data_IF_067360231685
#
_entry.id   IF_067360231685
#
_cell.length_a   1.000
_cell.length_b   1.000
_cell.length_c   1.000
_cell.angle_alpha   90.00
_cell.angle_beta   90.00
_cell.angle_gamma   90.00
#
_symmetry.space_group_name_H-M   'P 1'
#
loop_
_entity.id
_entity.type
_entity.pdbx_description
1 polymer ?
#
# COMPACT_ATOMS: atom_id res chain seq x y z
N UNK A 1 4.95 14.76 26.14
CA UNK A 1 5.08 13.15 25.56
C UNK A 1 6.76 13.39 24.69
N UNK A 2 7.38 14.59 24.38
CA UNK A 2 9.00 14.69 24.02
C UNK A 2 9.88 14.25 24.69
N UNK A 3 9.40 14.56 26.46
CA UNK A 3 10.37 13.99 27.34
C UNK A 3 9.99 12.55 27.44
N UNK A 4 9.15 11.93 27.15
CA UNK A 4 8.61 10.52 27.50
C UNK A 4 9.69 9.40 26.63
N UNK A 5 9.66 10.43 24.94
CA UNK A 5 10.32 9.67 24.09
C UNK A 5 12.07 9.64 24.08
N UNK A 6 12.37 10.50 24.45
CA UNK A 6 14.04 10.96 24.50
C UNK A 6 15.09 9.81 24.78
N UNK A 7 14.73 8.71 26.21
CA UNK A 7 15.56 7.85 26.25
C UNK A 7 14.85 6.72 25.21
N UNK A 8 13.98 6.47 24.65
CA UNK A 8 13.84 5.57 23.41
C UNK A 8 14.67 5.99 22.21
N UNK A 9 14.81 6.92 21.59
CA UNK A 9 15.09 7.86 21.12
C UNK A 9 17.07 7.55 20.99
N UNK A 10 17.64 8.23 22.34
CA UNK A 10 18.60 7.93 22.07
C UNK A 10 19.27 6.61 22.09
N UNK A 11 18.35 5.53 22.56
CA UNK A 11 19.17 4.33 22.37
C UNK A 11 18.47 3.58 20.69
N UNK A 12 17.69 4.19 20.10
CA UNK A 12 17.39 3.99 18.60
C UNK A 12 18.10 4.86 17.88
N UNK A 13 19.31 6.00 17.87
CA UNK A 13 19.98 6.45 17.24
C UNK A 13 21.45 5.57 17.23
N UNK A 14 21.58 5.23 18.87
CA UNK A 14 22.92 4.26 18.56
C UNK A 14 23.03 3.28 18.05
N UNK A 15 23.95 2.88 17.31
CA UNK A 15 23.88 1.39 16.51
C UNK A 15 24.42 0.13 17.72
N UNK A 16 23.27 -0.32 17.41
CA UNK A 16 22.90 -1.41 18.53
C UNK A 16 23.69 -2.57 18.30
N UNK A 17 23.99 -2.41 17.46
CA UNK A 17 25.45 -3.80 17.07
C UNK A 17 26.03 -3.63 15.19
N UNK A 18 27.07 -3.80 14.99
CA UNK A 18 27.47 -4.15 13.36
C UNK A 18 26.63 -5.23 12.35
N UNK A 19 25.95 -5.98 12.87
CA UNK A 19 24.94 -6.94 12.36
C UNK A 19 23.96 -6.56 12.65
N UNK A 20 23.23 -5.87 13.39
CA UNK A 20 21.70 -6.24 13.67
C UNK A 20 21.32 -4.62 13.00
N UNK A 21 22.20 -3.58 12.93
CA UNK A 21 22.16 -2.80 12.09
C UNK A 21 23.37 -2.36 10.51
N UNK A 22 22.53 -2.31 9.79
CA UNK A 22 21.36 -1.46 9.13
C UNK A 22 20.20 -2.83 9.40
N UNK A 23 19.79 -3.04 10.08
CA UNK A 23 18.40 -3.97 10.87
C UNK A 23 18.10 -5.49 9.59
N UNK A 24 18.85 -6.36 9.68
CA UNK A 24 18.68 -7.92 9.02
C UNK A 24 17.27 -7.86 8.96
N UNK A 25 16.31 -7.75 10.24
CA UNK A 25 14.97 -7.87 10.37
C UNK A 25 14.27 -6.96 9.75
N UNK A 26 14.52 -5.67 9.41
CA UNK A 26 13.77 -4.72 9.20
C UNK A 26 12.89 -5.03 7.67
N UNK A 27 13.98 -5.50 6.83
CA UNK A 27 13.43 -6.16 5.18
C UNK A 27 12.65 -6.94 5.46
N UNK A 28 12.29 -7.89 7.07
CA UNK A 28 11.64 -8.72 7.02
C UNK A 28 10.23 -8.60 7.69
N UNK A 29 10.22 -7.52 8.41
CA UNK A 29 9.13 -6.96 9.16
C UNK A 29 8.14 -6.45 8.28
N UNK A 30 9.08 -5.39 7.24
CA UNK A 30 8.46 -5.49 6.33
C UNK A 30 7.98 -5.85 5.56
N UNK A 31 8.58 -7.24 4.99
CA UNK A 31 8.01 -8.39 4.35
C UNK A 31 6.71 -8.67 5.03
N UNK A 32 7.06 -8.79 5.91
CA UNK A 32 5.57 -9.13 7.14
C UNK A 32 4.44 -8.47 7.01
N UNK A 33 4.12 -7.34 7.18
CA UNK A 33 3.60 -6.42 7.15
C UNK A 33 2.83 -6.07 5.92
N UNK A 34 3.89 -6.19 4.85
CA UNK A 34 3.18 -5.83 3.24
C UNK A 34 2.68 -7.37 2.89
N UNK A 35 3.15 -8.15 3.42
CA UNK A 35 2.37 -9.82 2.79
C UNK A 35 0.63 -10.11 3.59
N UNK A 36 0.46 -9.58 4.92
CA UNK A 36 -0.57 -9.39 5.87
C UNK A 36 -1.53 -7.92 4.61
N UNK A 37 -0.99 -6.48 4.74
CA UNK A 37 -1.69 -5.72 3.88
C UNK A 37 -2.06 -6.28 2.89
N UNK A 38 -1.31 -7.32 1.72
CA UNK A 38 -1.82 -7.47 0.57
C UNK A 38 -2.38 -8.57 0.30
N UNK A 39 -2.73 -9.73 1.92
CA UNK A 39 -3.63 -10.65 1.90
C UNK A 39 -5.34 -10.19 1.73
N UNK A 40 -5.06 -8.78 3.01
CA UNK A 40 -5.87 -7.97 3.55
C UNK A 40 -6.90 -7.92 2.26
N UNK A 41 -5.97 -7.26 0.89
CA UNK A 41 -6.41 -6.86 -0.42
C UNK A 41 -7.10 -7.56 -1.06
N UNK A 42 -6.55 -9.08 -1.27
CA UNK A 42 -7.48 -9.96 -1.90
C UNK A 42 -8.37 -10.60 -1.10
N UNK A 43 -8.24 -10.88 0.19
CA UNK A 43 -9.77 -11.45 0.79
C UNK A 43 -10.88 -10.39 0.65
N UNK A 44 -10.19 -9.02 0.48
CA UNK A 44 -11.89 -7.89 0.47
C UNK A 44 -12.34 -8.00 -0.61
N UNK A 45 -11.16 -8.38 -2.02
CA UNK A 45 -11.96 -8.29 -3.22
C UNK A 45 -12.68 -9.53 -3.52
N UNK A 46 -11.89 -10.49 -2.91
CA UNK A 46 -13.33 -12.06 -3.20
C UNK A 46 -14.34 -11.68 -2.20
N UNK A 47 -14.37 -10.77 -1.37
CA UNK A 47 -15.45 -10.87 -0.69
C UNK A 47 -16.93 -10.08 -1.33
N UNK A 48 -16.19 -9.02 -1.51
CA UNK A 48 -17.03 -8.25 -2.93
C UNK A 48 -17.53 -8.91 -3.73
N UNK A 49 -16.69 -9.76 -4.66
CA UNK A 49 -16.96 -10.67 -5.80
C UNK A 49 -17.86 -11.77 -5.27
N UNK A 50 -18.23 -12.35 -4.23
CA UNK A 50 -19.20 -13.23 -3.38
C UNK A 50 -20.22 -11.98 -3.15
N UNK A 51 -20.44 -11.09 -2.94
CA UNK A 51 -21.09 -10.36 -2.21
C UNK A 51 -22.06 -10.09 -3.55
N UNK A 52 -20.96 -9.71 -4.44
CA UNK A 52 -21.88 -9.47 -6.47
C UNK A 52 -22.63 -10.14 -6.65
N UNK A 53 -22.04 -11.40 -6.82
CA UNK A 53 -22.40 -12.98 -7.32
C UNK A 53 -23.64 -13.30 -6.55
N UNK A 54 -23.59 -12.92 -5.06
CA UNK A 54 -25.09 -13.63 -4.10
C UNK A 54 -26.39 -12.49 -4.49
N UNK A 55 -26.33 -11.21 -4.79
CA UNK A 55 -26.71 -9.91 -4.87
C UNK A 55 -27.82 -10.25 -6.75
N UNK A 56 -26.52 -11.00 -7.89
CA UNK A 56 -27.20 -11.54 -8.98
C UNK A 56 -28.02 -12.62 -8.95
N UNK A 57 -27.24 -13.52 -8.27
CA UNK A 57 -28.28 -14.74 -7.77
C UNK A 57 -29.54 -14.75 -7.40
N UNK A 58 -29.78 -13.36 -6.16
CA UNK A 58 -31.04 -13.34 -6.00
C UNK A 58 -31.96 -12.67 -6.56
N UNK A 59 -31.19 -11.75 -7.23
CA UNK A 59 -32.47 -10.94 -8.68
C UNK A 59 -32.59 -11.75 -9.55
N UNK A 60 -31.91 -12.64 -10.29
CA UNK A 60 -32.44 -13.83 -10.93
C UNK A 60 -33.52 -15.03 -10.42
N UNK A 61 -33.24 -14.97 -9.27
CA UNK A 61 -34.29 -16.00 -8.66
C UNK A 61 -35.58 -15.27 -8.53
N UNK A 62 -35.71 -14.00 -8.05
CA UNK A 62 -36.65 -12.92 -8.01
C UNK A 62 -37.40 -12.69 -9.35
N UNK A 63 -36.66 -12.36 -10.60
CA UNK A 63 -37.20 -12.55 -11.86
C UNK A 63 -37.82 -13.56 -12.20
N UNK A 64 -36.90 -15.32 -11.82
CA UNK A 64 -37.54 -16.32 -12.25
C UNK A 64 -39.09 -16.40 -11.70
N UNK A 65 -39.09 -16.26 -10.35
CA UNK A 65 -40.26 -16.27 -9.79
C UNK A 65 -41.22 -15.44 -10.00
N UNK A 66 -41.31 -14.22 -10.83
CA UNK A 66 -41.85 -13.11 -10.82
C UNK A 66 -42.59 -14.18 -12.62
N UNK A 67 -41.78 -14.45 -13.20
CA UNK A 67 -42.42 -15.05 -14.40
C UNK A 67 -42.92 -16.14 -14.00
N UNK A 68 -42.80 -17.02 -13.21
CA UNK A 68 -43.84 -18.21 -12.50
C UNK A 68 -44.92 -17.82 -12.31
N UNK A 69 -44.73 -16.53 -11.72
CA UNK A 69 -46.47 -16.07 -10.98
C UNK A 69 -47.05 -15.99 -12.37
N UNK A 70 -46.40 -15.24 -13.51
CA UNK A 70 -47.31 -14.40 -14.48
C UNK A 70 -48.21 -15.10 -14.90
N UNK A 71 -47.24 -16.34 -15.33
CA UNK A 71 -47.37 -17.81 -16.12
C UNK A 71 -48.60 -18.57 -15.74
N UNK A 72 -48.55 -18.73 -14.19
CA UNK A 72 -49.57 -18.91 -13.49
C UNK A 72 -50.80 -18.26 -13.53
N UNK A 73 -50.92 -16.98 -13.72
CA UNK A 73 -51.92 -16.25 -13.62
C UNK A 73 -52.74 -16.35 -14.77
N UNK A 74 -51.75 -16.23 -16.00
CA UNK A 74 -52.72 -16.38 -17.48
C UNK A 74 -53.12 -17.95 -17.59
N UNK A 75 -52.74 -18.67 -17.00
CA UNK A 75 -53.18 -20.64 -16.73
C UNK A 75 -54.77 -20.24 -16.56
N UNK A 76 -54.69 -19.58 -14.88
CA UNK A 76 -55.86 -19.44 -14.36
C UNK A 76 -56.97 -18.84 -15.35
N UNK A 77 -57.20 -17.88 -15.84
CA UNK A 77 -57.00 -16.97 -16.83
C UNK A 77 -58.34 -17.87 -17.68
N UNK A 78 -57.57 -18.69 -18.37
CA UNK A 78 -57.44 -19.72 -19.82
C UNK A 78 -58.11 -20.84 -19.35
N UNK A 79 -58.26 -21.25 -18.11
CA UNK A 79 -58.43 -22.67 -17.52
C UNK A 79 -60.28 -22.66 -16.78
N UNK A 80 -60.95 -20.96 -17.00
CA UNK A 80 -61.99 -20.53 -16.74
C UNK A 80 -63.22 -20.72 -17.21
N UNK A 81 -63.04 -21.16 -18.83
CA UNK A 81 -63.87 -21.61 -19.77
C UNK A 81 -64.09 -23.06 -19.96
N UNK A 82 -64.31 -23.93 -19.90
CA UNK A 82 -64.53 -25.32 -20.78
C UNK A 82 -64.12 -26.35 -19.53
N UNK A 83 -65.17 -26.56 -19.25
CA UNK A 83 -65.01 -27.96 -18.43
C UNK A 83 -64.45 -29.58 -19.11
N UNK A 84 -64.51 -30.19 -18.30
CA UNK A 84 -63.99 -31.80 -18.24
C UNK A 84 -62.79 -32.11 -19.08
N UNK A 85 -61.81 -32.16 -18.42
CA UNK A 85 -60.73 -32.63 -19.34
C UNK A 85 -59.57 -33.87 -18.28
N UNK A 86 -59.25 -34.62 -18.81
CA UNK A 86 -58.51 -35.46 -18.10
C UNK A 86 -56.91 -35.18 -17.68
N UNK A 87 -57.36 -35.65 -16.29
CA UNK A 87 -55.92 -35.46 -15.30
C UNK A 87 -54.33 -36.22 -16.42
N UNK A 88 -53.76 -36.36 -17.24
CA UNK A 88 -52.99 -36.65 -17.78
C UNK A 88 -51.42 -36.53 -16.86
N UNK A 89 -50.95 -37.32 -16.33
CA UNK A 89 -49.85 -37.14 -15.38
C UNK A 89 -48.56 -36.72 -16.09
N UNK A 90 -48.31 -35.26 -15.17
CA UNK A 90 -47.27 -34.00 -15.47
C UNK A 90 -46.22 -34.49 -14.71
N UNK A 91 -45.59 -34.99 -14.55
CA UNK A 91 -43.85 -35.52 -13.42
C UNK A 91 -43.32 -35.72 -14.47
N UNK A 92 -42.41 -35.55 -15.22
CA UNK A 92 -41.84 -35.91 -16.05
C UNK A 92 -41.07 -34.74 -16.52
N UNK A 93 -41.66 -33.47 -17.16
CA UNK A 93 -40.87 -32.32 -17.29
C UNK A 93 -40.24 -31.16 -16.47
N UNK A 94 -40.35 -31.79 -15.00
CA UNK A 94 -39.78 -30.66 -13.76
C UNK A 94 -38.40 -30.95 -13.79
N UNK A 95 -37.87 -32.33 -13.99
CA UNK A 95 -36.65 -32.77 -13.30
C UNK A 95 -35.66 -32.00 -14.76
N UNK A 96 -36.16 -31.82 -16.07
CA UNK A 96 -35.18 -31.68 -16.95
C UNK A 96 -34.85 -29.88 -17.56
N UNK A 97 -35.43 -29.43 -16.79
CA UNK A 97 -35.15 -27.65 -16.73
C UNK A 97 -33.78 -27.15 -15.47
N UNK A 98 -33.52 -28.27 -14.73
CA UNK A 98 -32.73 -27.91 -13.63
C UNK A 98 -31.01 -28.35 -14.19
N UNK A 99 -30.85 -28.80 -15.30
CA UNK A 99 -29.64 -29.40 -15.59
C UNK A 99 -28.47 -29.08 -16.56
N UNK A 100 -29.68 -28.38 -17.25
CA UNK A 100 -28.82 -27.27 -18.69
C UNK A 100 -28.40 -25.62 -18.15
N UNK A 101 -28.30 -25.53 -16.98
CA UNK A 101 -27.52 -23.91 -16.49
C UNK A 101 -26.34 -24.54 -16.50
N UNK A 102 -25.71 -25.12 -17.61
CA UNK A 102 -24.11 -25.35 -17.56
C UNK A 102 -23.60 -23.83 -18.15
N UNK A 103 -23.86 -23.17 -16.97
CA UNK A 103 -22.83 -21.91 -16.48
C UNK A 103 -21.44 -22.79 -16.74
N UNK A 104 -20.90 -22.21 -17.74
CA UNK A 104 -19.43 -22.34 -18.13
C UNK A 104 -18.72 -22.87 -17.16
N UNK A 105 -18.16 -23.87 -16.44
CA UNK A 105 -17.12 -23.95 -15.37
C UNK A 105 -15.70 -22.66 -15.71
N UNK A 106 -16.42 -21.87 -15.87
CA UNK A 106 -15.38 -20.66 -15.42
C UNK A 106 -14.72 -21.05 -13.77
N UNK A 107 -13.90 -21.40 -14.06
CA UNK A 107 -13.13 -22.02 -13.10
C UNK A 107 -13.22 -20.80 -12.00
N UNK A 108 -13.25 -20.74 -10.70
CA UNK A 108 -13.57 -19.86 -9.88
C UNK A 108 -12.28 -19.38 -10.02
N UNK A 109 -12.53 -17.66 -9.97
CA UNK A 109 -11.27 -16.54 -10.13
C UNK A 109 -10.41 -16.46 -8.91
N UNK A 110 -9.19 -18.17 -8.89
CA UNK A 110 -8.85 -18.32 -8.40
C UNK A 110 -7.30 -17.42 -8.88
N UNK A 111 -6.36 -16.59 -8.24
CA UNK A 111 -5.29 -16.20 -8.48
C UNK A 111 -4.68 -16.78 -8.64
N UNK A 112 -3.75 -17.29 -10.18
CA UNK A 112 -2.69 -18.41 -10.60
C UNK A 112 -1.82 -17.94 -9.39
N UNK A 113 -0.65 -18.38 -8.51
CA UNK A 113 0.33 -18.28 -7.58
C UNK A 113 1.15 -17.17 -8.07
N UNK A 114 1.65 -17.17 -9.83
CA UNK A 114 2.54 -16.88 -10.12
C UNK A 114 1.98 -15.66 -10.26
N UNK A 115 0.87 -14.78 -10.32
CA UNK A 115 -0.10 -13.39 -9.97
C UNK A 115 0.04 -12.71 -8.88
N UNK A 116 -0.02 -13.75 -8.25
CA UNK A 116 -0.19 -13.48 -6.80
C UNK A 116 1.08 -12.97 -6.30
N UNK A 117 1.77 -13.78 -6.17
CA UNK A 117 3.47 -13.33 -5.78
C UNK A 117 4.02 -12.27 -6.44
N UNK A 118 3.88 -11.98 -7.98
CA UNK A 118 3.93 -11.18 -8.49
C UNK A 118 3.30 -9.42 -8.28
N UNK A 119 1.94 -9.60 -7.61
CA UNK A 119 1.33 -8.46 -6.89
C UNK A 119 1.80 -8.06 -5.73
N UNK A 120 2.10 -8.95 -4.86
CA UNK A 120 2.89 -8.70 -3.57
C UNK A 120 3.95 -7.90 -4.19
N UNK A 121 4.85 -8.66 -4.79
CA UNK A 121 6.22 -7.91 -5.01
C UNK A 121 6.31 -6.54 -5.65
N UNK A 122 5.53 -6.26 -6.46
CA UNK A 122 4.92 -4.83 -6.73
C UNK A 122 4.42 -4.02 -5.98
N UNK A 123 3.77 -4.44 -4.41
CA UNK A 123 3.23 -4.16 -3.65
C UNK A 123 4.39 -3.70 -3.04
N UNK A 124 5.27 -4.12 -2.58
CA UNK A 124 6.46 -4.86 -1.49
C UNK A 124 7.63 -3.25 -2.25
N UNK A 125 7.52 -3.94 -3.73
CA UNK A 125 9.18 -2.83 -3.85
C UNK A 125 8.70 -1.48 -5.08
N UNK A 126 7.18 -1.23 -5.14
CA UNK A 126 6.77 -0.29 -5.87
C UNK A 126 7.55 1.14 -5.90
N UNK A 127 7.72 1.01 -4.41
CA UNK A 127 8.31 2.48 -3.77
C UNK A 127 9.99 2.62 -4.33
N UNK A 128 10.55 1.73 -4.38
CA UNK A 128 11.90 1.22 -4.75
C UNK A 128 12.34 1.21 -6.25
N UNK A 129 10.73 0.76 -7.00
CA UNK A 129 11.08 0.38 -8.33
C UNK A 129 10.88 2.07 -8.89
N UNK A 130 9.73 3.20 -8.28
CA UNK A 130 9.80 3.98 -8.78
C UNK A 130 10.28 5.38 -8.89
N UNK A 131 11.08 5.53 -7.68
CA UNK A 131 12.02 5.96 -7.12
C UNK A 131 13.79 5.97 -8.12
N UNK A 132 13.79 4.69 -8.17
CA UNK A 132 14.87 4.66 -8.99
C UNK A 132 15.09 4.56 -10.38
N UNK A 133 13.70 4.68 -10.85
CA UNK A 133 12.87 4.73 -12.31
C UNK A 133 13.21 6.60 -12.59
N UNK A 134 12.61 7.06 -11.12
CA UNK A 134 12.66 8.41 -11.55
C UNK A 134 14.06 9.22 -11.30
N UNK A 135 15.33 8.47 -11.01
CA UNK A 135 17.05 8.55 -10.78
C UNK A 135 17.28 8.45 -11.83
N UNK A 136 16.88 7.35 -12.69
CA UNK A 136 17.17 6.82 -13.91
C UNK A 136 18.39 5.95 -13.21
N UNK A 137 17.95 5.31 -11.97
CA UNK A 137 18.83 4.52 -11.40
C UNK A 137 17.97 2.89 -11.50
N UNK A 138 19.53 1.26 -11.80
CA UNK A 138 18.88 0.48 -11.89
C UNK A 138 18.27 -0.15 -10.17
N UNK A 139 16.87 -0.48 -9.92
CA UNK A 139 16.37 -0.92 -8.27
C UNK A 139 17.28 -1.90 -8.33
N UNK A 140 17.72 -1.72 -6.97
CA UNK A 140 18.51 -3.05 -6.25
C UNK A 140 17.66 -4.73 -5.91
N UNK A 141 16.46 -4.25 -5.70
CA UNK A 141 15.87 -5.70 -5.66
C UNK A 141 15.86 -6.62 -6.76
N UNK A 142 16.22 -5.85 -8.04
CA UNK A 142 16.22 -6.45 -9.52
C UNK A 142 17.97 -7.14 -9.76
N UNK A 143 18.24 -6.67 -8.85
CA UNK A 143 20.06 -7.16 -8.94
C UNK A 143 20.35 -8.25 -8.07
N UNK A 144 19.77 -8.17 -6.77
CA UNK A 144 20.22 -9.48 -5.86
C UNK A 144 19.46 -10.16 -5.35
N UNK A 145 19.48 -11.09 -5.26
CA UNK A 145 18.27 -12.21 -4.95
C UNK A 145 18.09 -12.49 -3.41
N UNK A 146 18.84 -12.03 -2.38
CA UNK A 146 18.74 -11.64 -1.59
C UNK A 146 17.48 -11.18 -0.34
N UNK A 147 16.82 -10.16 -1.20
CA UNK A 147 15.53 -9.33 -1.46
C UNK A 147 14.45 -10.55 -1.89
N UNK A 148 14.55 -11.26 -2.81
CA UNK A 148 13.33 -12.02 -3.23
C UNK A 148 13.51 -12.92 -2.05
N UNK A 149 14.55 -14.17 -1.72
CA UNK A 149 13.98 -15.17 -1.06
C UNK A 149 13.61 -14.50 0.14
N UNK A 150 13.82 -12.93 0.80
CA UNK A 150 13.13 -12.79 2.58
C UNK A 150 11.87 -12.38 2.09
N UNK A 151 11.51 -12.01 1.10
CA UNK A 151 10.05 -11.13 0.86
C UNK A 151 9.12 -12.02 0.59
N UNK A 152 9.95 -13.57 -0.42
CA UNK A 152 9.47 -14.67 -0.68
C UNK A 152 8.95 -15.02 0.33
N UNK A 153 9.98 -15.99 1.13
CA UNK A 153 9.86 -16.75 2.20
C UNK A 153 9.12 -16.35 3.23
N UNK A 154 9.43 -14.96 3.80
CA UNK A 154 7.79 -14.19 4.58
C UNK A 154 7.22 -14.59 4.23
N UNK A 155 6.47 -14.35 3.26
CA UNK A 155 4.86 -14.09 2.54
C UNK A 155 4.78 -15.69 2.17
N UNK A 156 5.31 -16.31 1.72
CA UNK A 156 4.86 -17.83 1.59
C UNK A 156 4.59 -18.58 2.90
N UNK A 157 5.55 -17.87 3.86
CA UNK A 157 5.13 -18.47 5.27
C UNK A 157 4.34 -18.10 6.48
N UNK A 158 3.51 -16.91 6.09
CA UNK A 158 2.39 -16.06 6.68
C UNK A 158 1.10 -16.26 6.05
N UNK A 159 1.22 -17.21 4.71
CA UNK A 159 0.29 -17.73 3.55
C UNK A 159 0.13 -18.96 4.52
N UNK A 160 1.04 -20.10 4.61
CA UNK A 160 0.79 -21.28 4.49
C UNK A 160 0.48 -21.15 6.27
N UNK A 161 0.94 -20.11 7.35
CA UNK A 161 1.00 -20.17 8.58
C UNK A 161 -0.98 -19.93 8.88
N UNK A 162 -1.46 -19.12 8.42
CA UNK A 162 -2.83 -18.46 8.46
C UNK A 162 -3.72 -19.77 7.40
N UNK A 163 -3.59 -20.27 6.94
CA UNK A 163 -3.82 -21.56 6.02
C UNK A 163 -4.06 -22.44 6.90
N UNK A 164 -2.68 -23.03 7.64
CA UNK A 164 -2.92 -24.29 8.11
C UNK A 164 -3.20 -23.95 9.57
N UNK A 165 -2.85 -22.83 10.16
CA UNK A 165 -3.51 -22.57 11.59
C UNK A 165 -5.09 -22.78 11.45
N UNK A 166 -5.49 -22.73 10.66
CA UNK A 166 -7.19 -22.72 10.26
C UNK A 166 -7.43 -20.96 11.24
N UNK A 167 -6.63 -20.73 11.57
CA UNK A 167 -7.16 -19.01 12.61
C UNK A 167 -7.73 -18.24 11.38
N UNK A 168 -9.10 -17.99 11.50
CA UNK A 168 -9.76 -17.43 10.74
C UNK A 168 -9.43 -15.90 10.43
N UNK A 169 -8.52 -15.52 9.20
CA UNK A 169 -7.96 -14.91 9.06
C UNK A 169 -9.04 -13.44 9.25
N UNK A 170 -9.38 -12.76 10.56
CA UNK A 170 -10.31 -11.79 11.16
C UNK A 170 -11.74 -12.60 10.92
N UNK A 171 -12.27 -12.82 11.36
CA UNK A 171 -13.81 -12.96 11.12
C UNK A 171 -14.17 -11.69 10.49
N UNK A 172 -15.77 -11.96 9.50
CA UNK A 172 -15.87 -10.48 8.80
C UNK A 172 -17.01 -10.10 9.39
N UNK A 173 -17.27 -10.03 10.69
CA UNK A 173 -17.83 -8.69 11.61
C UNK A 173 -16.95 -8.59 12.92
N UNK A 174 -16.43 -7.02 13.01
CA UNK A 174 -16.05 -6.38 14.01
C UNK A 174 -15.71 -7.47 15.15
N UNK A 175 -14.55 -7.07 15.89
CA UNK A 175 -14.54 -7.05 17.40
C UNK A 175 -15.55 -8.22 18.16
N UNK A 176 -14.90 -9.52 18.53
CA UNK A 176 -15.44 -9.81 19.68
C UNK A 176 -14.93 -11.48 19.49
N UNK A 177 -14.57 -11.99 20.34
CA UNK A 177 -14.50 -13.38 20.80
C UNK A 177 -13.35 -14.46 19.87
N UNK A 178 -13.05 -15.22 20.19
CA UNK A 178 -12.27 -15.85 21.07
C UNK A 178 -11.11 -16.61 20.99
N UNK A 179 -10.49 -17.29 22.37
CA UNK A 179 -9.83 -18.29 22.74
C UNK A 179 -8.38 -18.22 23.03
N UNK A 180 -7.36 -17.44 22.65
CA UNK A 180 -5.90 -17.68 23.05
C UNK A 180 -5.99 -16.20 23.10
N UNK A 181 -5.06 -15.37 23.84
CA UNK A 181 -4.84 -14.44 24.87
C UNK A 181 -4.25 -13.38 23.53
N UNK A 182 -4.44 -13.09 22.39
CA UNK A 182 -4.08 -12.02 21.35
C UNK A 182 -5.07 -11.48 21.10
N UNK A 183 -6.56 -11.79 21.61
CA UNK A 183 -7.41 -11.01 21.19
C UNK A 183 -7.27 -9.87 21.27
N UNK A 184 -6.59 -9.05 22.54
CA UNK A 184 -6.57 -8.04 23.03
C UNK A 184 -5.60 -7.08 22.05
N UNK A 185 -4.41 -7.47 21.60
CA UNK A 185 -4.11 -7.23 20.14
C UNK A 185 -4.83 -7.17 18.88
N UNK A 186 -5.95 -7.12 18.89
CA UNK A 186 -7.09 -7.41 17.22
C UNK A 186 -6.15 -6.50 16.60
N UNK A 187 -6.86 -6.64 15.20
CA UNK A 187 -5.87 -6.60 14.16
C UNK A 187 -5.75 -4.61 13.87
N UNK A 188 -6.39 -3.79 14.46
CA UNK A 188 -5.96 -2.50 15.39
C UNK A 188 -4.17 -2.28 16.38
N UNK A 189 -4.90 -3.09 16.70
CA UNK A 189 -3.51 -3.03 18.09
C UNK A 189 -2.10 -3.62 17.07
N UNK A 190 -1.95 -4.43 16.14
CA UNK A 190 -0.71 -4.96 15.78
C UNK A 190 -0.42 -3.73 14.58
N UNK A 191 -1.40 -3.00 13.76
CA UNK A 191 -1.26 -2.70 13.03
C UNK A 191 -0.66 -1.01 13.79
N UNK A 192 -1.13 -0.90 15.11
CA UNK A 192 -0.39 0.27 15.79
C UNK A 192 0.64 0.21 16.71
N UNK A 193 1.29 -1.38 16.62
CA UNK A 193 2.27 -1.40 16.92
C UNK A 193 3.11 -1.39 16.21
N UNK A 194 3.16 -1.93 14.82
CA UNK A 194 3.98 -1.89 13.79
C UNK A 194 3.82 -0.38 13.13
N UNK A 195 3.47 0.92 13.76
CA UNK A 195 3.51 2.27 13.24
C UNK A 195 5.09 2.68 13.63
N UNK A 196 5.45 2.55 14.56
CA UNK A 196 6.88 3.00 14.78
C UNK A 196 7.79 2.40 14.05
N UNK A 197 7.76 1.34 13.86
CA UNK A 197 8.07 0.29 12.89
C UNK A 197 8.22 0.97 11.14
N UNK A 198 7.06 0.73 10.99
CA UNK A 198 6.76 1.22 9.40
C UNK A 198 7.26 2.98 9.60
N UNK A 199 7.08 3.50 9.99
CA UNK A 199 7.40 4.95 10.25
C UNK A 199 8.91 5.00 9.94
N UNK A 200 9.56 4.30 11.01
CA UNK A 200 11.26 4.05 10.97
C UNK A 200 11.79 3.79 9.24
N UNK A 201 11.31 2.53 8.90
CA UNK A 201 11.17 1.81 7.25
C UNK A 201 11.23 2.99 6.32
N UNK A 202 9.82 3.43 6.29
CA UNK A 202 10.00 4.86 5.50
C UNK A 202 10.19 5.84 5.16
N UNK A 203 10.42 6.15 6.61
CA UNK A 203 11.35 7.37 6.96
C UNK A 203 13.36 7.10 6.37
N UNK A 204 13.80 5.70 6.56
CA UNK A 204 14.84 5.09 6.17
C UNK A 204 15.14 4.83 4.60
N UNK A 205 13.37 4.85 3.66
CA UNK A 205 13.54 4.80 2.63
C UNK A 205 13.29 6.01 1.59
N UNK A 206 12.70 7.26 2.31
CA UNK A 206 12.88 8.25 1.58
C UNK A 206 14.48 8.79 1.94
N UNK A 207 14.78 9.07 3.05
CA UNK A 207 15.82 9.24 3.18
C UNK A 207 17.19 9.10 2.31
N UNK A 208 17.17 7.83 2.25
CA UNK A 208 18.15 6.93 1.54
C UNK A 208 17.91 7.30 0.18
N UNK A 209 16.74 7.50 -0.63
CA UNK A 209 16.29 7.75 -2.16
C UNK A 209 16.90 9.26 -1.71
N UNK A 210 16.36 10.42 -1.18
CA UNK A 210 17.15 11.67 -1.57
C UNK A 210 18.72 11.78 -1.45
N UNK A 211 19.31 10.70 -0.31
CA UNK A 211 20.83 10.90 -0.20
C UNK A 211 21.48 10.16 -2.04
N UNK A 212 20.92 9.42 -2.61
CA UNK A 212 20.92 8.55 -3.90
C UNK A 212 21.20 10.11 -4.76
N UNK A 213 19.98 11.06 -4.70
CA UNK A 213 19.71 12.26 -5.56
C UNK A 213 21.11 13.28 -5.19
N UNK A 214 21.51 13.23 -3.92
CA UNK A 214 22.61 13.89 -3.88
C UNK A 214 24.14 13.34 -4.31
N UNK A 215 24.19 11.99 -4.07
CA UNK A 215 25.50 11.50 -4.73
C UNK A 215 25.65 11.34 -6.24
N UNK A 216 24.19 11.37 -6.78
CA UNK A 216 24.24 11.08 -8.23
C UNK A 216 24.92 12.85 -8.84
N UNK A 217 24.14 13.72 -8.53
CA UNK A 217 24.41 15.05 -8.57
C UNK A 217 25.57 15.50 -8.24
N UNK A 218 26.44 15.32 -7.23
CA UNK A 218 27.88 15.35 -6.82
C UNK A 218 28.97 14.60 -7.99
N UNK A 219 28.34 12.99 -8.70
CA UNK A 219 29.24 12.74 -9.30
C UNK A 219 29.15 13.61 -10.75
N UNK A 220 27.97 13.36 -10.84
CA UNK A 220 27.99 14.34 -12.19
C UNK A 220 28.64 15.78 -12.24
N UNK A 221 28.76 16.56 -11.19
CA UNK A 221 29.63 17.53 -11.27
C UNK A 221 31.02 17.29 -10.95
N UNK A 222 31.11 16.17 -10.86
CA UNK A 222 32.87 16.01 -10.95
C UNK A 222 33.06 15.16 -12.40
N UNK A 223 32.18 15.02 -13.06
CA UNK A 223 32.64 14.55 -14.02
C UNK A 223 32.59 15.17 -15.56
N UNK A 224 31.56 16.74 -14.94
CA UNK A 224 31.76 17.76 -16.18
C UNK A 224 32.95 18.40 -17.29
N UNK A 225 34.07 18.69 -15.12
CA UNK A 225 34.99 19.41 -15.75
C UNK A 225 36.19 18.29 -16.62
N UNK A 226 35.95 17.26 -16.49
CA UNK A 226 36.64 16.10 -17.19
C UNK A 226 36.59 15.94 -18.80
N UNK A 227 35.46 15.89 -19.24
CA UNK A 227 35.35 15.34 -20.59
C UNK A 227 34.78 16.58 -21.33
N UNK A 228 36.28 16.59 -22.20
CA UNK A 228 36.15 16.75 -23.65
C UNK A 228 35.42 16.67 -24.65
N UNK A 229 34.12 17.36 -25.38
CA UNK A 229 33.67 17.23 -26.32
C UNK A 229 32.84 16.43 -27.06
N UNK A 230 32.75 14.96 -26.54
CA UNK A 230 32.05 13.86 -27.17
C UNK A 230 31.14 13.01 -26.63
N UNK A 231 30.42 13.78 -25.24
CA UNK A 231 29.03 13.07 -24.47
C UNK A 231 28.08 14.04 -24.14
N UNK A 232 27.06 14.38 -25.42
CA UNK A 232 26.38 15.24 -25.23
C UNK A 232 24.85 14.93 -24.42
N UNK A 233 24.50 13.61 -25.03
CA UNK A 233 23.13 13.09 -24.05
C UNK A 233 23.39 13.02 -22.39
N UNK A 234 24.24 11.81 -22.28
CA UNK A 234 24.86 11.24 -20.75
C UNK A 234 24.90 12.60 -19.72
N UNK A 235 25.84 13.68 -20.58
CA UNK A 235 25.28 15.02 -19.76
C UNK A 235 24.65 16.21 -19.83
N UNK A 236 23.62 16.06 -20.87
CA UNK A 236 21.93 16.63 -20.18
C UNK A 236 21.29 16.24 -19.29
N UNK A 237 21.26 15.13 -19.38
CA UNK A 237 20.56 13.96 -18.00
C UNK A 237 21.13 13.84 -16.77
N UNK A 238 22.53 13.96 -16.90
CA UNK A 238 22.97 14.49 -15.76
C UNK A 238 23.16 15.60 -15.12
N UNK A 239 23.34 17.04 -15.93
CA UNK A 239 22.64 18.40 -15.64
C UNK A 239 21.22 18.59 -14.92
N UNK A 240 20.32 17.78 -15.71
CA UNK A 240 18.95 17.42 -15.68
C UNK A 240 19.02 17.05 -14.01
N UNK A 241 19.59 16.09 -13.45
CA UNK A 241 19.87 15.57 -12.48
C UNK A 241 20.02 16.24 -11.48
N UNK A 242 21.45 17.21 -11.41
CA UNK A 242 21.78 17.99 -10.95
C UNK A 242 21.00 19.08 -10.47
N UNK A 243 20.27 19.99 -11.25
CA UNK A 243 18.99 20.53 -11.56
C UNK A 243 18.10 20.31 -10.39
N UNK A 244 17.94 18.83 -10.55
CA UNK A 244 16.58 18.40 -9.92
C UNK A 244 17.05 18.05 -8.31
N UNK A 245 17.98 18.13 -8.30
CA UNK A 245 19.24 17.92 -6.50
C UNK A 245 18.39 19.35 -5.86
N UNK A 246 18.52 20.52 -6.37
CA UNK A 246 17.67 21.83 -5.46
C UNK A 246 16.46 22.02 -5.77
N UNK A 247 15.66 21.44 -6.34
CA UNK A 247 14.20 21.32 -6.33
C UNK A 247 13.68 20.97 -5.38
N UNK A 248 12.78 21.69 -4.50
CA UNK A 248 11.43 20.84 -3.49
C UNK A 248 10.51 20.14 -4.06
N UNK A 249 9.92 20.59 -4.99
CA UNK A 249 9.16 19.87 -5.66
C UNK A 249 9.54 18.36 -6.11
N UNK A 250 10.90 18.43 -6.88
CA UNK A 250 11.63 17.19 -6.77
C UNK A 250 11.75 16.22 -6.04
N UNK A 251 11.81 16.86 -5.13
CA UNK A 251 12.38 15.89 -3.12
C UNK A 251 10.68 15.54 -2.58
N UNK A 252 9.71 16.38 -3.06
CA UNK A 252 8.45 15.66 -3.41
C UNK A 252 7.67 14.89 -3.73
N UNK A 253 8.11 14.81 -4.79
CA UNK A 253 7.97 13.86 -5.86
C UNK A 253 8.30 12.37 -5.86
N UNK A 254 9.88 12.71 -5.53
CA UNK A 254 11.02 11.70 -4.60
C UNK A 254 10.82 11.01 -3.51
N UNK A 255 10.18 11.43 -2.67
CA UNK A 255 10.00 10.99 -1.22
C UNK A 255 8.41 10.47 -1.16
N UNK A 256 7.57 11.03 -1.92
CA UNK A 256 6.21 10.18 -1.79
C UNK A 256 6.47 8.96 -2.74
N UNK A 257 7.02 9.37 -3.83
CA UNK A 257 7.81 7.81 -4.71
C UNK A 257 7.87 6.39 -3.57
N UNK A 258 8.75 7.06 -3.04
CA UNK A 258 9.90 5.70 -1.99
C UNK A 258 9.05 5.36 -1.12
N UNK A 259 7.86 6.71 -0.29
CA UNK A 259 7.37 5.91 0.92
C UNK A 259 6.10 5.20 0.22
N UNK A 260 5.15 5.75 -1.10
CA UNK A 260 3.98 4.93 -1.35
C UNK A 260 3.54 4.65 -2.68
N UNK A 261 4.51 4.50 -3.42
CA UNK A 261 5.23 3.65 -4.54
C UNK A 261 4.11 2.44 -4.55
N UNK A 262 4.89 1.88 -3.41
CA UNK A 262 4.40 0.51 -3.22
C UNK A 262 2.48 0.16 -3.32
N UNK A 263 1.63 1.00 -2.43
CA UNK A 263 0.52 0.64 -2.43
C UNK A 263 -0.17 1.19 -3.51
N UNK A 264 0.72 2.41 -4.07
CA UNK A 264 -0.39 3.83 -5.28
C UNK A 264 -0.66 2.26 -6.24
N UNK A 265 1.18 1.61 -6.59
CA UNK A 265 1.20 0.65 -8.25
C UNK A 265 0.14 -0.36 -8.09
N UNK A 266 0.02 -1.30 -6.33
CA UNK A 266 -0.72 -2.11 -6.33
C UNK A 266 -2.35 -1.85 -6.57
N UNK A 267 -2.50 -0.76 -6.07
CA UNK A 267 -3.96 -0.38 -5.94
C UNK A 267 -4.48 0.20 -7.46
N UNK A 268 -3.30 0.96 -8.53
CA UNK A 268 -3.26 1.68 -9.66
C UNK A 268 -3.23 0.57 -10.54
N UNK A 269 -3.05 -0.95 -10.33
CA UNK A 269 -2.89 -2.09 -11.26
C UNK A 269 -3.99 -2.53 -10.87
N UNK A 270 -4.61 -2.86 -9.75
CA UNK A 270 -5.15 -4.16 -9.39
C UNK A 270 -4.68 -5.49 -9.25
N UNK A 271 -3.43 -5.09 -8.62
CA UNK A 271 -2.48 -6.18 -8.57
C UNK A 271 -2.61 -7.58 -7.64
N UNK A 272 -3.74 -7.22 -6.91
CA UNK A 272 -4.55 -8.18 -5.88
C UNK A 272 -5.85 -8.90 -6.56
N UNK A 273 -6.15 -8.83 -7.99
CA UNK A 273 -7.31 -9.28 -8.43
C UNK A 273 -6.64 -10.05 -9.55
N UNK A 274 -6.78 -11.33 -10.22
CA UNK A 274 -7.00 -12.55 -11.23
C UNK A 274 -6.26 -11.58 -12.54
N UNK A 275 -6.67 -10.31 -12.97
CA UNK A 275 -7.18 -9.75 -14.02
C UNK A 275 -6.54 -8.01 -13.41
N UNK A 276 -4.87 -7.72 -14.16
CA UNK A 276 -4.41 -6.42 -13.52
C UNK A 276 -4.76 -5.65 -14.38
N UNK A 277 -5.37 -4.34 -14.03
CA UNK A 277 -5.55 -3.51 -15.21
C UNK A 277 -5.44 -2.49 -14.57
N UNK A 278 -5.32 -1.04 -15.42
CA UNK A 278 -5.23 0.34 -14.97
C UNK A 278 -7.01 1.04 -13.97
N UNK A 279 -6.43 1.43 -13.05
CA UNK A 279 -7.40 1.49 -12.06
C UNK A 279 -6.66 2.70 -11.56
N UNK A 280 -8.37 3.79 -11.42
CA UNK A 280 -8.00 5.19 -10.48
C UNK A 280 -7.39 4.82 -8.98
N UNK A 281 -6.10 5.74 -8.55
CA UNK A 281 -5.50 5.84 -7.53
C UNK A 281 -6.29 5.46 -6.46
N UNK A 282 -6.27 4.97 -4.91
CA UNK A 282 -7.26 4.85 -3.76
C UNK A 282 -7.37 6.35 -3.74
N UNK A 283 -5.62 7.24 -3.51
CA UNK A 283 -6.01 8.68 -3.40
C UNK A 283 -6.87 9.49 -4.10
N UNK A 284 -7.04 9.30 -5.05
CA UNK A 284 -7.96 10.13 -6.60
C UNK A 284 -9.30 9.50 -6.34
N UNK A 285 -10.14 8.18 -6.05
CA UNK A 285 -11.43 7.52 -5.96
C UNK A 285 -12.14 8.58 -5.18
N UNK A 286 -11.96 9.05 -4.19
CA UNK A 286 -12.89 9.81 -2.60
C UNK A 286 -12.94 10.87 -3.31
N UNK A 287 -12.63 11.49 -4.39
CA UNK A 287 -12.71 13.31 -4.70
C UNK A 287 -13.81 13.98 -3.87
N UNK A 288 -15.03 13.19 -4.20
CA UNK A 288 -15.96 14.21 -3.39
C UNK A 288 -16.16 14.01 -2.44
N UNK A 289 -15.01 13.89 -1.25
CA UNK A 289 -15.44 13.63 0.45
C UNK A 289 -14.11 13.76 0.58
N UNK A 290 -14.06 15.55 1.07
CA UNK A 290 -12.37 16.22 1.30
C UNK A 290 -11.90 15.43 2.65
N UNK A 291 -12.77 14.96 3.10
CA UNK A 291 -12.02 14.46 4.73
C UNK A 291 -11.42 13.09 4.37
N UNK A 292 -12.01 12.16 3.64
CA UNK A 292 -11.72 10.49 3.11
C UNK A 292 -10.04 10.69 2.16
N UNK A 293 -10.02 11.70 1.27
CA UNK A 293 -9.22 11.91 0.49
C UNK A 293 -7.58 12.04 1.06
N UNK A 294 -7.89 13.37 2.10
CA UNK A 294 -6.74 13.40 3.34
C UNK A 294 -5.93 12.32 4.21
N UNK A 295 -7.16 11.46 4.56
CA UNK A 295 -6.83 10.10 5.08
C UNK A 295 -6.14 9.18 3.76
N UNK A 296 -6.78 9.11 3.23
CA UNK A 296 -6.16 8.13 2.03
C UNK A 296 -5.08 8.28 1.28
N UNK A 297 -4.68 9.71 1.44
CA UNK A 297 -3.35 10.44 0.42
C UNK A 297 -2.61 10.40 1.31
N UNK A 298 -2.77 9.85 2.83
CA UNK A 298 -1.61 10.02 4.37
C UNK A 298 -0.07 9.62 3.97
N UNK A 299 -0.14 8.56 3.22
CA UNK A 299 1.29 8.21 2.91
C UNK A 299 1.95 8.88 1.76
N UNK A 300 1.58 9.04 0.64
CA UNK A 300 1.88 10.24 0.00
C UNK A 300 2.24 11.42 0.87
N UNK A 301 1.27 12.33 0.78
CA UNK A 301 1.68 13.96 1.25
C UNK A 301 2.31 13.41 2.39
N UNK A 302 2.60 12.66 3.68
CA UNK A 302 3.68 12.33 4.24
C UNK A 302 5.15 12.10 3.84
N UNK A 303 5.12 11.13 2.70
CA UNK A 303 6.15 11.44 2.09
C UNK A 303 6.78 12.26 1.34
N UNK A 304 5.97 12.98 0.53
CA UNK A 304 6.45 14.54 0.32
C UNK A 304 7.16 15.12 1.20
N UNK A 305 6.14 15.63 2.09
CA UNK A 305 6.73 16.10 3.36
C UNK A 305 8.22 16.13 3.74
N UNK A 306 8.66 14.41 3.88
CA UNK A 306 9.76 14.04 4.56
C UNK A 306 10.76 14.00 3.56
N UNK A 307 10.56 13.78 2.11
CA UNK A 307 11.55 14.23 1.03
C UNK A 307 12.16 15.49 0.88
N UNK A 308 10.80 16.56 1.45
CA UNK A 308 11.15 17.87 1.62
C UNK A 308 12.20 18.56 2.64
N UNK A 309 12.11 17.68 3.93
CA UNK A 309 11.94 17.84 5.41
C UNK A 309 13.93 17.21 4.93
N UNK A 310 14.13 15.95 4.33
CA UNK A 310 15.64 15.72 4.09
C UNK A 310 16.65 16.70 3.19
N UNK A 311 15.70 17.01 2.05
CA UNK A 311 16.64 17.76 1.38
C UNK A 311 17.20 19.18 1.71
N UNK A 312 15.79 19.90 3.03
CA UNK A 312 16.39 20.85 3.78
C UNK A 312 17.67 20.60 4.30
N UNK A 313 17.41 19.69 5.42
CA UNK A 313 18.65 18.82 6.46
C UNK A 313 19.71 18.33 5.60
N UNK A 314 19.86 18.52 4.70
CA UNK A 314 21.11 18.09 3.69
C UNK A 314 21.69 19.21 3.52
N UNK A 315 20.74 20.17 3.43
CA UNK A 315 21.83 21.98 3.02
C UNK A 315 21.36 21.94 1.31
N UNK A 316 20.43 21.59 0.54
CA UNK A 316 20.50 21.40 -0.90
C UNK A 316 19.01 21.83 -1.44
N UNK A 317 17.91 22.03 -0.43
CA UNK A 317 16.50 22.34 -0.79
C UNK A 317 16.58 23.65 -0.01
N UNK A 318 16.75 24.99 -0.88
CA UNK A 318 16.62 26.59 -0.15
C UNK A 318 14.91 26.92 -0.57
N UNK A 319 13.98 27.16 0.56
CA UNK A 319 13.19 28.04 0.33
C UNK A 319 13.20 29.01 0.31
N UNK A 320 14.34 29.61 0.60
CA UNK A 320 14.05 31.01 0.12
C UNK A 320 13.94 31.71 1.79
N UNK A 321 13.34 32.94 1.82
CA UNK A 321 13.07 33.55 2.88
C UNK A 321 11.41 33.27 3.11
N UNK A 322 11.03 32.31 2.38
CA UNK A 322 8.94 32.02 1.86
C UNK A 322 8.91 31.70 3.34
N UNK A 323 7.49 31.61 3.62
CA UNK A 323 6.41 30.99 4.65
C UNK A 323 6.75 29.62 4.75
N UNK A 324 7.37 28.39 4.30
CA UNK A 324 7.70 27.19 3.83
C UNK A 324 8.60 27.35 4.42
N UNK A 325 9.97 28.30 3.95
CA UNK A 325 11.34 27.87 4.76
C UNK A 325 10.78 28.08 6.46
N UNK A 326 9.87 29.22 6.57
CA UNK A 326 9.50 29.70 8.17
C UNK A 326 9.03 28.41 8.98
N UNK A 327 8.07 27.43 8.22
CA UNK A 327 7.33 26.36 8.60
C UNK A 327 8.22 25.33 8.71
N UNK A 328 9.21 24.67 7.48
CA UNK A 328 10.09 23.86 7.96
C UNK A 328 11.25 24.06 8.66
N UNK A 329 11.70 25.62 9.23
CA UNK A 329 12.72 25.79 10.12
C UNK A 329 11.95 25.58 11.68
N UNK A 330 10.95 26.50 11.58
CA UNK A 330 9.91 26.12 13.15
C UNK A 330 9.86 24.14 12.99
N UNK A 331 9.69 23.61 12.21
CA UNK A 331 9.85 22.19 12.60
C UNK A 331 11.00 21.72 13.16
N UNK A 332 11.98 21.84 11.92
CA UNK A 332 13.70 21.41 12.30
C UNK A 332 13.68 21.96 13.64
N UNK A 333 13.94 23.38 14.17
CA UNK A 333 13.86 24.05 15.97
C UNK A 333 12.76 23.22 16.86
N UNK A 334 11.94 23.11 16.63
CA UNK A 334 11.12 21.86 17.40
C UNK A 334 12.03 20.26 17.74
N UNK A 335 12.79 20.05 16.90
CA UNK A 335 13.50 18.93 16.65
C UNK A 335 15.22 18.98 17.79
N UNK A 336 15.51 20.52 18.35
CA UNK A 336 16.28 20.80 18.88
C UNK A 336 17.70 21.65 17.73
N UNK A 337 17.35 21.40 16.50
CA UNK A 337 18.42 21.22 15.50
C UNK A 337 18.34 22.72 15.19
N UNK A 338 19.01 23.51 15.97
CA UNK A 338 19.99 25.18 15.47
C UNK A 338 20.78 25.47 16.47
N UNK A 339 22.29 24.92 16.10
CA UNK A 339 22.87 26.31 15.69
C UNK A 339 24.44 26.27 16.99
N UNK A 340 24.48 25.14 18.07
CA UNK A 340 25.46 24.89 18.65
C UNK A 340 26.02 23.56 17.68
N UNK A 341 27.27 23.96 17.79
CA UNK A 341 28.68 23.08 16.91
C UNK A 341 28.55 22.48 18.71
N UNK A 342 28.25 21.17 18.42
CA UNK A 342 28.52 20.34 19.23
C UNK A 342 26.26 19.98 19.57
N UNK A 343 25.53 20.67 19.53
CA UNK A 343 24.17 20.16 19.48
C UNK A 343 23.82 19.14 18.32
N UNK A 344 23.07 18.11 18.98
CA UNK A 344 22.56 16.83 18.65
C UNK A 344 22.20 16.74 17.16
N UNK A 345 22.74 16.48 16.21
CA UNK A 345 22.07 16.26 15.02
C UNK A 345 21.66 15.09 15.21
N UNK A 346 19.87 14.97 15.27
CA UNK A 346 18.73 14.65 14.96
C UNK A 346 18.93 14.35 13.48
N UNK A 347 19.52 12.89 13.09
CA UNK A 347 19.51 12.74 11.82
C UNK A 347 18.20 12.99 11.08
N UNK A 348 18.20 13.34 9.38
CA UNK A 348 17.39 13.36 8.60
C UNK A 348 16.20 12.11 9.15
N UNK A 349 16.54 11.04 9.07
CA UNK A 349 15.95 9.39 9.60
C UNK A 349 15.28 10.13 10.66
N UNK A 350 15.67 10.24 11.96
CA UNK A 350 14.58 10.46 13.01
C UNK A 350 13.85 11.36 12.52
N UNK A 351 14.12 12.66 11.97
CA UNK A 351 13.38 13.45 11.46
C UNK A 351 12.46 12.89 10.77
N UNK A 352 12.53 12.36 9.76
CA UNK A 352 11.47 11.35 8.92
C UNK A 352 10.70 10.41 9.93
N UNK A 353 11.16 9.68 10.79
CA UNK A 353 9.98 8.71 11.65
C UNK A 353 9.70 9.66 12.45
N UNK A 354 9.66 10.39 13.33
CA UNK A 354 8.48 11.19 13.68
C UNK A 354 7.46 11.82 13.10
N UNK A 355 8.16 12.73 11.79
CA UNK A 355 6.65 12.80 10.78
C UNK A 355 5.98 11.56 10.55
N UNK A 356 6.60 10.72 10.36
CA UNK A 356 5.26 9.79 9.40
C UNK A 356 4.49 8.75 11.27
N UNK A 357 5.96 8.66 12.12
CA UNK A 357 4.85 8.51 13.61
C UNK A 357 3.45 9.38 13.62
N UNK A 358 3.94 10.82 13.63
CA UNK A 358 2.91 11.41 14.18
C UNK A 358 1.45 11.66 12.95
N UNK A 359 1.87 11.27 12.06
CA UNK A 359 0.56 11.06 10.89
C UNK A 359 0.13 10.21 10.47
N UNK A 360 1.03 8.83 10.98
CA UNK A 360 0.33 7.70 10.77
C UNK A 360 -0.85 7.50 12.29
N UNK A 361 -0.10 8.34 13.25
CA UNK A 361 -0.93 8.03 14.88
C UNK A 361 -2.19 8.72 14.82
N UNK A 362 -1.97 10.15 13.81
CA UNK A 362 -3.09 10.77 13.17
C UNK A 362 -4.08 10.56 12.30
N UNK A 363 -3.68 9.44 11.55
CA UNK A 363 -4.61 8.51 10.22
C UNK A 363 -5.48 7.71 10.96
N UNK A 364 -5.02 6.80 12.04
CA UNK A 364 -5.71 5.84 13.24
C UNK A 364 -6.25 6.52 13.95
N UNK A 365 -6.22 7.70 14.46
CA UNK A 365 -7.30 8.17 15.64
C UNK A 365 -8.25 8.85 14.50
N UNK A 366 -8.01 9.25 12.63
CA UNK A 366 -9.12 9.80 12.68
C UNK A 366 -9.74 8.39 11.50
N UNK A 367 -9.79 7.67 11.58
CA UNK A 367 -10.30 6.45 11.03
C UNK A 367 -10.92 5.97 12.24
N UNK A 368 -10.85 6.11 13.41
CA UNK A 368 -11.64 5.13 14.86
C UNK A 368 -12.81 6.94 14.96
N UNK A 369 -12.91 8.24 14.45
CA UNK A 369 -13.97 9.14 14.60
C UNK A 369 -15.12 8.99 13.84
N UNK A 370 -15.09 7.88 12.71
CA UNK A 370 -15.98 7.37 11.81
C UNK A 370 -17.31 6.43 12.19
#
# INVERSE_FOLDING_TARGET
>A
MAALLQPVLEKLGTPVHDTLFPYAWGPTLHAARISLAYQGLCRRYVGEQAKARAEAQAKARAEAQAKARAEAQVKVKEGGKGGDEKQVNGNENEKKAGEKGEWGGETRGEMNWATYLAGYLVMAWGGTLLSHTLLSLHAPPLLSLAPWINYLSVHIFLTLLFEYTGLPSLPKGMGGIGGIGLGALGGMGLDAALIPLDALLRGNAVVGTVALLHSNALAASSSSSAASSAASASTAAAASLAAASFSPVFHAILGASASAGGGVLATSLRTYTPHWGLHTPTFLVGAGASRSVLISAADVWAGALVGVLAGVMNGRVDFGDGVLAQAVNGVISSFGGQGKEGGVVIGAKAAATYVYAGVFAWKVWMLQKK
#
